data_IF_160413900347
#
_entry.id   IF_160413900347
#
_cell.length_a   1.000
_cell.length_b   1.000
_cell.length_c   1.000
_cell.angle_alpha   90.00
_cell.angle_beta   90.00
_cell.angle_gamma   90.00
#
_symmetry.space_group_name_H-M   'P 1'
#
loop_
_entity.id
_entity.type
_entity.pdbx_description
1 polymer ?
#
# COMPACT_ATOMS: atom_id res chain seq x y z
N UNK A 1 -26.12 15.34 49.97
CA UNK A 1 -26.17 15.30 48.74
C UNK A 1 -27.30 15.47 48.14
N UNK A 2 -27.69 16.34 46.85
CA UNK A 2 -29.31 16.35 46.30
C UNK A 2 -29.54 15.35 45.44
N UNK A 3 -30.55 14.26 45.21
CA UNK A 3 -30.47 12.96 44.77
C UNK A 3 -30.32 12.77 43.34
N UNK A 4 -31.29 14.05 42.58
CA UNK A 4 -31.01 14.51 41.31
C UNK A 4 -29.35 15.03 40.68
N UNK A 5 -28.27 15.50 41.99
CA UNK A 5 -27.35 15.94 41.25
C UNK A 5 -26.58 14.52 41.20
N UNK A 6 -26.33 13.42 42.12
CA UNK A 6 -25.80 11.94 41.73
C UNK A 6 -26.22 11.22 40.91
N UNK A 7 -27.58 11.30 40.60
CA UNK A 7 -27.77 10.60 39.08
C UNK A 7 -27.43 11.41 37.99
N UNK A 8 -27.22 12.68 37.91
CA UNK A 8 -26.93 13.53 36.86
C UNK A 8 -25.23 12.63 36.51
N UNK A 9 -24.32 13.49 37.53
CA UNK A 9 -23.30 12.61 37.95
C UNK A 9 -23.00 10.57 37.29
N UNK A 10 -23.97 10.44 37.85
CA UNK A 10 -23.97 8.43 37.27
C UNK A 10 -23.66 8.44 35.66
N UNK A 11 -24.85 8.92 35.05
CA UNK A 11 -25.20 9.19 34.12
C UNK A 11 -24.24 9.89 33.27
N UNK A 12 -23.60 10.83 33.37
CA UNK A 12 -22.78 11.68 32.40
C UNK A 12 -21.00 10.45 32.90
N UNK A 13 -20.81 10.15 33.56
CA UNK A 13 -19.83 9.11 33.55
C UNK A 13 -20.14 7.91 32.50
N UNK A 14 -21.51 7.25 32.85
CA UNK A 14 -21.22 6.65 31.79
C UNK A 14 -21.13 6.78 30.13
N UNK A 15 -22.39 7.78 30.08
CA UNK A 15 -21.82 8.11 28.83
C UNK A 15 -20.20 8.70 28.21
N UNK A 16 -19.65 9.25 29.19
CA UNK A 16 -17.96 9.54 28.65
C UNK A 16 -17.60 8.21 28.67
N UNK A 17 -17.66 7.10 29.48
CA UNK A 17 -17.34 6.07 29.37
C UNK A 17 -17.15 5.32 27.87
N UNK A 18 -18.61 5.08 27.53
CA UNK A 18 -19.15 4.91 26.37
C UNK A 18 -18.73 5.31 24.91
N UNK A 19 -18.51 6.52 25.11
CA UNK A 19 -17.85 7.77 23.72
C UNK A 19 -16.54 7.54 23.59
N UNK A 20 -15.78 7.18 25.01
CA UNK A 20 -14.45 6.84 25.04
C UNK A 20 -13.72 6.13 24.43
N UNK A 21 -15.06 4.29 24.35
CA UNK A 21 -14.85 3.22 24.05
C UNK A 21 -14.97 3.64 22.43
N UNK A 22 -16.03 4.35 22.09
CA UNK A 22 -16.38 4.19 20.79
C UNK A 22 -15.36 5.10 19.76
N UNK A 23 -14.47 6.41 20.55
CA UNK A 23 -13.63 6.92 20.17
C UNK A 23 -12.29 5.94 19.53
N UNK A 24 -11.90 5.20 20.80
CA UNK A 24 -10.65 4.17 20.53
C UNK A 24 -10.65 3.16 19.37
N UNK A 25 -12.05 2.59 19.09
CA UNK A 25 -11.93 2.17 17.99
C UNK A 25 -12.06 2.62 16.48
N UNK A 26 -12.03 3.92 16.43
CA UNK A 26 -11.59 4.77 15.16
C UNK A 26 -9.76 4.81 15.01
N UNK A 27 -9.16 4.88 16.10
CA UNK A 27 -7.68 4.40 15.90
C UNK A 27 -7.44 2.83 15.33
N UNK A 28 -8.05 1.91 15.31
CA UNK A 28 -8.21 0.86 14.70
C UNK A 28 -8.20 0.30 12.90
N UNK A 29 -8.85 1.42 12.27
CA UNK A 29 -9.11 1.99 11.42
C UNK A 29 -8.43 2.68 10.29
N UNK A 30 -7.43 3.40 11.38
CA UNK A 30 -6.36 4.44 10.70
C UNK A 30 -5.88 3.48 8.71
N UNK A 31 -6.28 4.76 7.98
CA UNK A 31 -5.66 4.03 6.80
C UNK A 31 -3.82 3.39 7.13
N UNK A 32 -3.90 2.27 5.88
CA UNK A 32 -1.97 1.97 6.01
C UNK A 32 -1.70 3.62 5.30
N UNK A 33 -0.03 3.43 5.78
CA UNK A 33 0.56 4.71 5.59
C UNK A 33 1.22 3.85 4.33
N UNK A 34 1.62 4.94 3.09
CA UNK A 34 2.13 4.11 1.73
C UNK A 34 3.67 4.47 2.20
N UNK A 35 4.60 4.06 1.72
CA UNK A 35 6.20 4.42 2.30
C UNK A 35 6.30 3.72 0.84
N UNK A 36 6.69 5.35 -0.09
CA UNK A 36 7.07 5.28 -1.20
C UNK A 36 9.12 5.18 -1.31
N UNK A 37 8.84 3.66 -2.26
CA UNK A 37 10.16 3.00 -2.32
C UNK A 37 11.29 3.60 -3.68
N UNK A 38 10.30 3.28 -4.69
CA UNK A 38 10.86 3.59 -5.96
C UNK A 38 9.67 4.40 -6.77
N UNK A 39 10.15 5.58 -7.85
CA UNK A 39 9.24 6.35 -8.15
C UNK A 39 9.78 6.50 -9.70
N UNK A 40 9.84 6.22 -10.55
CA UNK A 40 9.97 6.60 -12.21
C UNK A 40 9.05 6.51 -13.14
N UNK A 41 9.18 7.23 -14.19
CA UNK A 41 8.58 7.71 -15.41
C UNK A 41 9.58 7.08 -16.73
N UNK A 42 8.70 6.47 -17.46
CA UNK A 42 9.04 5.88 -19.05
C UNK A 42 10.03 6.99 -19.39
N UNK A 43 10.74 6.68 -20.34
CA UNK A 43 12.00 7.51 -21.32
C UNK A 43 10.89 8.73 -22.36
N UNK A 44 9.87 8.33 -22.47
CA UNK A 44 8.86 9.49 -22.86
C UNK A 44 7.91 10.77 -21.58
N UNK A 45 7.95 10.20 -20.31
CA UNK A 45 7.53 11.01 -19.74
C UNK A 45 5.96 10.49 -19.94
N UNK A 46 5.43 9.68 -19.84
CA UNK A 46 4.14 9.20 -20.22
C UNK A 46 3.59 8.42 -19.04
N UNK A 47 3.83 7.67 -18.76
CA UNK A 47 4.32 6.69 -18.17
C UNK A 47 4.55 6.92 -16.54
N UNK A 48 4.46 5.87 -15.76
CA UNK A 48 4.94 5.98 -14.56
C UNK A 48 4.54 4.76 -13.56
N UNK A 49 5.93 4.47 -12.76
CA UNK A 49 6.06 3.29 -12.01
C UNK A 49 6.36 3.31 -10.51
N UNK A 50 5.30 3.40 -9.62
CA UNK A 50 5.78 3.06 -8.42
C UNK A 50 5.52 2.18 -7.71
N UNK A 51 7.01 1.49 -6.71
CA UNK A 51 6.97 1.13 -5.74
C UNK A 51 7.10 1.08 -4.38
N UNK A 52 5.70 0.61 -3.65
CA UNK A 52 5.74 0.59 -2.19
C UNK A 52 5.40 -0.21 -1.40
N UNK A 53 5.30 -0.01 -0.31
CA UNK A 53 4.92 -0.43 0.89
C UNK A 53 3.70 0.31 1.86
N UNK A 54 2.59 -0.88 1.55
CA UNK A 54 1.60 -0.37 3.07
C UNK A 54 2.03 -0.87 4.51
N UNK A 55 1.95 -0.13 5.08
CA UNK A 55 2.13 -0.01 6.53
C UNK A 55 1.61 -0.08 7.39
N UNK A 56 0.70 -0.18 8.31
CA UNK A 56 -0.01 -0.37 9.15
C UNK A 56 -0.17 -1.21 10.03
N UNK A 57 -1.28 -1.39 11.51
CA UNK A 57 -1.16 -2.00 12.44
C UNK A 57 -2.19 -3.22 11.95
N UNK A 58 -2.91 -3.53 10.71
CA UNK A 58 -3.08 -4.54 10.52
C UNK A 58 -2.41 -5.91 9.58
N UNK A 59 -0.87 -5.32 8.88
CA UNK A 59 -0.79 -5.70 7.86
C UNK A 59 0.00 -7.39 9.11
N UNK A 60 -0.03 -8.46 8.67
CA UNK A 60 0.45 -9.51 9.55
C UNK A 60 2.04 -9.96 8.77
N UNK A 61 2.50 -9.76 7.29
CA UNK A 61 3.36 -10.12 6.49
C UNK A 61 3.76 -8.96 5.91
N UNK A 62 4.60 -8.06 5.93
CA UNK A 62 5.45 -7.14 4.48
C UNK A 62 4.75 -7.56 3.48
N UNK A 63 4.47 -6.54 2.59
CA UNK A 63 4.05 -6.76 1.15
C UNK A 63 4.91 -5.49 0.30
N UNK A 64 5.36 -5.48 -0.88
CA UNK A 64 5.33 -5.04 -1.82
C UNK A 64 4.58 -4.91 -2.85
N UNK A 65 4.51 -3.58 -3.19
CA UNK A 65 2.92 -2.92 -3.94
C UNK A 65 3.62 -2.61 -5.52
N UNK A 66 3.96 -2.83 -6.96
CA UNK A 66 4.21 -1.66 -7.80
C UNK A 66 2.81 -1.23 -8.48
N UNK A 67 2.47 -0.52 -9.02
CA UNK A 67 0.95 0.12 -9.44
C UNK A 67 1.61 1.19 -10.96
N UNK A 68 0.81 1.39 -12.01
CA UNK A 68 1.17 2.42 -12.53
C UNK A 68 0.47 2.88 -13.38
N UNK A 69 0.63 4.50 -13.54
CA UNK A 69 -0.13 5.30 -14.20
C UNK A 69 0.36 6.34 -14.67
N UNK A 70 -0.56 7.45 -15.18
CA UNK A 70 0.12 8.70 -16.17
C UNK A 70 1.41 9.26 -15.36
N UNK A 71 2.62 9.76 -16.34
CA UNK A 71 3.28 10.52 -15.14
C UNK A 71 3.07 11.61 -14.64
N UNK A 72 2.12 11.74 -15.15
CA UNK A 72 1.48 13.54 -15.12
C UNK A 72 0.47 13.12 -13.49
N UNK A 73 0.11 12.01 -12.96
CA UNK A 73 -0.51 11.69 -12.01
C UNK A 73 0.48 11.62 -10.78
N UNK A 74 0.12 12.22 -10.11
CA UNK A 74 0.11 12.69 -8.28
C UNK A 74 0.29 11.60 -7.29
N UNK A 75 -1.30 10.64 -7.61
CA UNK A 75 -1.82 10.22 -6.57
C UNK A 75 -2.01 8.60 -7.03
N UNK A 76 -1.30 7.72 -5.68
CA UNK A 76 -0.96 6.74 -5.83
C UNK A 76 -2.12 5.35 -5.80
N UNK A 77 -3.82 6.46 -5.15
CA UNK A 77 -5.06 6.19 -5.13
C UNK A 77 -5.28 5.77 -7.20
N UNK A 78 -4.75 6.83 -7.96
CA UNK A 78 -5.43 6.42 -9.39
C UNK A 78 -4.65 5.50 -9.85
N UNK A 79 -3.79 4.68 -9.14
CA UNK A 79 -2.83 3.90 -10.36
C UNK A 79 -3.20 2.38 -10.27
N UNK A 80 -3.44 2.24 -11.04
CA UNK A 80 -3.33 0.39 -11.51
C UNK A 80 -2.31 -0.38 -10.86
N UNK A 81 -2.37 -0.90 -9.88
CA UNK A 81 -1.92 -2.14 -9.16
C UNK A 81 -1.56 -3.47 -10.20
N UNK A 82 -0.04 -3.77 -10.71
CA UNK A 82 0.25 -4.28 -11.73
C UNK A 82 0.82 -5.81 -10.87
N UNK A 83 1.54 -5.57 -9.82
CA UNK A 83 2.23 -6.44 -9.58
C UNK A 83 2.33 -6.47 -7.78
N UNK A 84 1.89 -7.75 -6.63
CA UNK A 84 2.05 -7.50 -5.56
C UNK A 84 2.79 -8.69 -5.22
N UNK A 85 3.92 -8.84 -3.88
CA UNK A 85 4.10 -9.63 -3.43
C UNK A 85 4.54 -9.48 -2.18
N UNK A 86 4.32 -11.13 -1.21
CA UNK A 86 4.58 -10.54 0.42
C UNK A 86 5.62 -11.80 0.70
N UNK A 87 6.25 -11.53 2.06
CA UNK A 87 6.88 -12.71 2.73
C UNK A 87 6.73 -11.96 3.92
N UNK A 88 7.08 -13.12 4.96
CA UNK A 88 6.91 -12.62 6.41
C UNK A 88 8.80 -11.74 7.11
N UNK A 89 9.33 -11.51 5.85
CA UNK A 89 10.66 -11.15 5.83
C UNK A 89 10.63 -10.20 4.82
N UNK A 90 10.01 -10.25 4.15
CA UNK A 90 10.06 -9.07 2.73
C UNK A 90 11.73 -8.30 2.83
N UNK A 91 12.76 -7.95 2.28
CA UNK A 91 12.81 -6.57 2.39
C UNK A 91 12.70 -6.15 1.15
N UNK A 92 13.09 -4.35 0.51
CA UNK A 92 12.89 -4.03 -0.17
C UNK A 92 13.99 -4.27 -1.48
N UNK A 93 15.19 -4.59 -1.12
CA UNK A 93 16.25 -5.35 -2.38
C UNK A 93 15.68 -6.52 -2.83
N UNK A 94 14.66 -7.29 -2.45
CA UNK A 94 13.90 -8.30 -2.99
C UNK A 94 13.17 -8.36 -4.26
N UNK A 95 12.89 -6.87 -4.49
CA UNK A 95 12.18 -6.43 -5.54
C UNK A 95 12.64 -5.07 -6.45
N UNK A 96 12.66 -5.18 -7.85
CA UNK A 96 13.37 -3.75 -8.38
C UNK A 96 12.04 -3.55 -9.69
N UNK A 97 12.59 -2.81 -10.11
CA UNK A 97 11.94 -2.37 -11.16
C UNK A 97 12.73 -1.56 -12.33
N UNK A 98 12.81 -2.06 -13.57
CA UNK A 98 13.37 -1.00 -14.48
C UNK A 98 12.54 -1.06 -15.87
N UNK A 99 12.50 0.73 -16.72
CA UNK A 99 12.01 0.29 -17.90
C UNK A 99 13.21 0.19 -19.04
N UNK A 100 13.31 -0.98 -19.32
CA UNK A 100 14.44 -2.01 -20.36
C UNK A 100 13.75 -1.18 -21.87
N UNK A 101 12.53 -0.72 -22.25
CA UNK A 101 12.65 0.06 -23.67
C UNK A 101 11.57 0.97 -23.24
N UNK A 102 11.21 1.91 -24.32
CA UNK A 102 10.40 2.87 -24.60
C UNK A 102 8.93 2.15 -23.66
N UNK A 103 8.35 0.66 -24.04
CA UNK A 103 7.00 0.31 -23.87
C UNK A 103 7.41 -1.36 -22.70
N UNK A 104 8.38 -1.59 -22.78
CA UNK A 104 8.89 -2.68 -21.36
C UNK A 104 9.21 -2.28 -19.93
N UNK A 105 8.32 -2.57 -19.22
CA UNK A 105 8.90 -2.65 -17.73
C UNK A 105 9.16 -4.04 -17.77
N UNK A 106 10.68 -4.28 -16.94
CA UNK A 106 11.10 -5.05 -16.34
C UNK A 106 11.10 -5.36 -14.51
N UNK A 107 10.29 -6.54 -14.06
CA UNK A 107 10.40 -6.59 -12.71
C UNK A 107 11.35 -7.48 -12.20
N UNK A 108 11.67 -7.14 -11.29
CA UNK A 108 13.02 -7.91 -10.85
C UNK A 108 12.46 -8.65 -9.01
N UNK A 109 12.23 -10.03 -9.28
CA UNK A 109 11.81 -10.25 -7.46
C UNK A 109 12.74 -11.60 -7.13
N UNK A 110 12.81 -11.83 -5.85
CA UNK A 110 12.85 -13.18 -5.84
C UNK A 110 12.54 -13.77 -5.04
N UNK A 111 12.45 -15.22 -6.02
CA UNK A 111 11.60 -16.01 -6.10
C UNK A 111 10.91 -16.94 -5.01
N UNK A 112 11.53 -16.39 -3.84
CA UNK A 112 11.18 -17.22 -2.49
C UNK A 112 9.73 -15.91 -1.99
N UNK A 113 8.91 -14.99 -2.62
CA UNK A 113 8.62 -14.40 -2.32
C UNK A 113 7.01 -14.66 -2.66
N UNK A 114 5.94 -14.38 -2.25
CA UNK A 114 4.42 -15.48 -2.19
C UNK A 114 3.72 -14.16 -3.30
N UNK A 115 3.19 -14.84 -4.70
CA UNK A 115 2.71 -13.39 -5.07
C UNK A 115 1.20 -13.52 -5.34
N UNK A 116 0.89 -12.00 -5.00
CA UNK A 116 -0.62 -12.18 -4.92
C UNK A 116 -1.19 -11.35 -6.43
N UNK A 117 -0.01 -11.04 -7.02
CA UNK A 117 -1.09 -9.66 -8.07
C UNK A 117 0.00 -10.05 -9.02
N UNK A 118 0.10 -10.39 -10.34
CA UNK A 118 1.09 -10.30 -11.21
C UNK A 118 0.44 -10.20 -12.93
N UNK A 119 0.14 -8.60 -13.34
CA UNK A 119 -0.09 -8.68 -14.41
C UNK A 119 0.89 -8.51 -15.65
N UNK A 120 1.09 -9.04 -16.84
CA UNK A 120 2.00 -9.15 -18.23
C UNK A 120 1.84 -7.88 -18.78
N UNK A 121 0.84 -7.03 -18.88
CA UNK A 121 0.38 -5.69 -19.32
C UNK A 121 -0.49 -4.76 -18.27
N UNK A 122 -0.40 -3.34 -18.43
CA UNK A 122 -1.12 -2.50 -17.61
C UNK A 122 -2.66 -2.23 -18.80
N UNK A 123 -3.30 -2.10 -17.97
CA UNK A 123 -5.17 -1.87 -18.90
C UNK A 123 -5.34 -0.13 -18.65
N UNK A 124 -4.32 0.49 -18.08
CA UNK A 124 -4.39 1.94 -17.69
C UNK A 124 -3.70 2.85 -18.82
N UNK A 125 -2.12 1.98 -18.98
CA UNK A 125 -0.83 2.67 -19.49
C UNK A 125 -0.39 1.85 -20.75
N UNK A 126 -0.83 1.03 -20.78
CA UNK A 126 -0.42 0.05 -20.93
C UNK A 126 1.53 -0.44 -21.99
N UNK A 127 1.69 -0.27 -21.12
CA UNK A 127 3.57 -1.35 -20.84
C UNK A 127 3.35 -2.60 -20.84
N UNK A 128 3.98 -3.11 -21.61
CA UNK A 128 4.52 -4.75 -21.68
C UNK A 128 5.01 -4.93 -20.50
N UNK A 129 4.72 -6.13 -19.79
CA UNK A 129 5.64 -6.06 -18.38
C UNK A 129 6.17 -7.87 -18.08
N UNK A 130 7.39 -7.53 -17.88
CA UNK A 130 8.54 -8.62 -18.23
C UNK A 130 8.77 -9.06 -16.84
N UNK A 131 8.87 -10.28 -16.13
CA UNK A 131 9.08 -10.98 -15.09
C UNK A 131 10.69 -11.96 -15.14
N UNK A 132 11.44 -11.28 -14.04
CA UNK A 132 12.95 -11.95 -14.09
C UNK A 132 12.91 -11.98 -12.40
N UNK A 133 13.85 -13.34 -12.57
CA UNK A 133 13.64 -13.70 -10.91
C UNK A 133 15.38 -12.87 -10.65
N UNK A 134 15.54 -12.68 -9.30
CA UNK A 134 17.20 -12.17 -8.87
C UNK A 134 17.57 -13.41 -8.62
N UNK A 135 18.81 -13.60 -9.05
CA UNK A 135 19.52 -14.36 -9.17
C UNK A 135 20.27 -14.41 -7.54
N UNK A 136 19.94 -15.38 -6.51
CA UNK A 136 20.66 -15.12 -5.48
C UNK A 136 22.35 -14.97 -5.41
#
# INVERSE_FOLDING_TARGET
MNKKILIGTLIGVILFSFFGFWISGFFLFESPNELIIKKECDYEGLRKVVMYELNGNAVTNGAIHISASDCSENKIENSELIFTVSSSNIKISDVNFEWTSFDTLTIRYNKKLEIFKQKTESESVNPKIIFEYIAD
#
